data_IF_826490407698
#
_entry.id   IF_826490407698
#
_cell.length_a   1.000
_cell.length_b   1.000
_cell.length_c   1.000
_cell.angle_alpha   90.00
_cell.angle_beta   90.00
_cell.angle_gamma   90.00
#
_symmetry.space_group_name_H-M   'P 1'
#
loop_
_entity.id
_entity.type
_entity.pdbx_description
1 polymer ?
#
# COMPACT_ATOMS: atom_id res chain seq x y z
N UNK A 1 17.98 39.67 -38.90
CA UNK A 1 18.15 39.63 -37.39
C UNK A 1 19.26 38.84 -37.24
N UNK A 2 20.00 39.23 -36.33
CA UNK A 2 21.76 38.48 -36.57
C UNK A 2 21.79 36.90 -35.81
N UNK A 3 22.70 36.22 -37.16
CA UNK A 3 22.31 34.95 -36.94
C UNK A 3 23.35 34.12 -35.87
N UNK A 4 23.97 34.65 -35.06
CA UNK A 4 25.38 34.85 -34.00
C UNK A 4 24.05 34.69 -32.81
N UNK A 5 23.20 35.87 -32.69
CA UNK A 5 22.33 35.85 -31.62
C UNK A 5 21.00 34.23 -31.71
N UNK A 6 20.75 34.15 -33.05
CA UNK A 6 19.56 33.12 -33.03
C UNK A 6 20.12 31.92 -32.21
N UNK A 7 21.51 31.53 -32.68
CA UNK A 7 22.69 30.37 -32.25
C UNK A 7 22.45 30.28 -31.02
N UNK A 8 22.35 31.53 -30.32
CA UNK A 8 22.39 31.14 -28.69
C UNK A 8 20.91 30.36 -27.83
N UNK A 9 20.32 30.78 -28.43
CA UNK A 9 19.16 29.99 -28.51
C UNK A 9 18.80 28.21 -28.23
N UNK A 10 19.91 27.66 -28.19
CA UNK A 10 19.98 25.83 -28.28
C UNK A 10 18.75 25.29 -26.97
N UNK A 11 18.98 23.89 -26.82
CA UNK A 11 17.83 23.16 -26.60
C UNK A 11 18.22 23.49 -24.71
N UNK A 12 19.20 23.70 -24.14
CA UNK A 12 19.25 24.22 -22.46
C UNK A 12 19.03 25.36 -22.19
N UNK A 13 18.73 26.53 -23.33
CA UNK A 13 18.81 27.93 -22.88
C UNK A 13 16.64 28.15 -22.62
N UNK A 14 16.69 28.54 -21.17
CA UNK A 14 15.06 28.86 -21.27
C UNK A 14 14.81 30.59 -21.43
N UNK A 15 14.40 30.82 -22.39
CA UNK A 15 14.14 32.54 -22.73
C UNK A 15 12.47 32.80 -21.75
N UNK A 16 12.66 33.67 -20.87
CA UNK A 16 11.70 34.45 -20.70
C UNK A 16 11.74 36.17 -21.17
N UNK A 17 10.58 36.24 -21.51
CA UNK A 17 10.37 38.11 -22.02
C UNK A 17 8.71 38.51 -21.41
N UNK A 18 8.75 39.65 -21.37
CA UNK A 18 7.73 40.31 -20.87
C UNK A 18 7.86 41.70 -21.47
N UNK A 19 6.31 42.16 -21.47
CA UNK A 19 5.88 43.70 -21.29
C UNK A 19 5.56 44.50 -20.24
N UNK A 20 6.06 45.51 -20.27
CA UNK A 20 6.55 46.91 -19.04
C UNK A 20 4.82 46.65 -18.62
N UNK A 21 3.69 46.90 -19.58
CA UNK A 21 2.69 46.94 -19.25
C UNK A 21 2.13 45.56 -18.24
N UNK A 22 3.16 44.23 -18.02
CA UNK A 22 2.35 43.33 -16.89
C UNK A 22 2.65 44.20 -15.42
N UNK A 23 2.72 44.02 -14.90
CA UNK A 23 3.08 44.14 -13.29
C UNK A 23 4.14 43.30 -12.99
N UNK A 24 3.79 42.37 -12.96
CA UNK A 24 4.94 41.29 -12.87
C UNK A 24 6.66 41.32 -13.82
N UNK A 25 6.44 41.70 -14.99
CA UNK A 25 7.46 41.51 -15.44
C UNK A 25 8.52 43.46 -15.15
N UNK A 26 7.55 44.10 -15.29
CA UNK A 26 8.12 45.27 -13.97
C UNK A 26 8.85 45.25 -12.43
N UNK A 27 8.31 44.02 -11.74
CA UNK A 27 8.94 44.23 -10.45
C UNK A 27 9.79 43.03 -10.71
N UNK A 28 9.82 42.22 -11.76
CA UNK A 28 11.56 41.62 -11.83
C UNK A 28 12.14 42.58 -12.93
N UNK A 29 12.12 43.77 -13.25
CA UNK A 29 12.89 44.42 -13.80
C UNK A 29 13.63 45.02 -12.71
N UNK A 30 12.62 45.17 -11.50
CA UNK A 30 13.24 46.16 -10.39
C UNK A 30 14.03 45.73 -9.70
N UNK A 31 14.07 44.12 -9.71
CA UNK A 31 14.61 42.63 -8.43
C UNK A 31 15.76 42.73 -9.28
N UNK A 32 16.05 43.14 -11.11
CA UNK A 32 17.29 43.10 -11.47
C UNK A 32 17.78 44.05 -11.56
N UNK A 33 17.44 45.51 -10.93
CA UNK A 33 18.18 46.96 -10.72
C UNK A 33 18.17 47.42 -12.37
N UNK A 34 17.32 47.02 -12.95
CA UNK A 34 17.01 47.40 -14.59
C UNK A 34 16.69 49.10 -14.71
N UNK A 35 17.43 50.05 -15.07
CA UNK A 35 17.26 51.69 -15.12
C UNK A 35 16.93 51.97 -16.56
N UNK A 36 17.35 51.25 -17.68
CA UNK A 36 16.70 51.40 -19.23
C UNK A 36 16.23 49.85 -19.55
N UNK A 37 15.05 50.29 -20.94
CA UNK A 37 14.31 49.45 -21.70
C UNK A 37 15.02 50.09 -23.02
N UNK A 38 14.70 48.96 -23.73
CA UNK A 38 14.77 47.29 -23.70
C UNK A 38 15.55 47.16 -22.89
N UNK A 39 15.55 45.86 -22.36
CA UNK A 39 16.83 44.91 -21.41
C UNK A 39 16.36 43.64 -21.76
N UNK A 40 18.29 42.51 -21.95
CA UNK A 40 17.95 41.72 -22.20
C UNK A 40 19.31 41.35 -21.24
N UNK A 41 18.82 39.93 -20.55
CA UNK A 41 19.92 39.47 -19.54
C UNK A 41 20.02 38.07 -19.69
N UNK A 42 21.02 37.26 -18.89
CA UNK A 42 21.54 36.18 -19.00
C UNK A 42 21.21 35.82 -17.21
N UNK A 43 20.89 34.58 -16.90
CA UNK A 43 20.78 34.44 -15.48
C UNK A 43 21.37 33.00 -15.24
N UNK A 44 21.70 32.76 -14.51
CA UNK A 44 22.59 31.45 -14.13
C UNK A 44 22.70 31.06 -12.80
N UNK A 45 22.57 29.62 -12.21
CA UNK A 45 23.15 29.28 -11.34
C UNK A 45 24.29 29.03 -10.82
N UNK A 46 25.11 29.93 -9.98
CA UNK A 46 25.93 30.57 -9.44
C UNK A 46 26.39 29.77 -8.39
N UNK A 47 27.83 29.48 -8.01
CA UNK A 47 28.61 29.38 -6.24
C UNK A 47 28.78 30.52 -6.18
N UNK A 48 28.88 30.98 -4.92
CA UNK A 48 29.77 32.11 -4.52
C UNK A 48 30.73 31.29 -3.66
N UNK A 49 31.90 31.42 -3.96
CA UNK A 49 32.97 30.74 -2.78
C UNK A 49 32.93 31.56 -2.02
N UNK A 50 33.13 31.89 -0.58
CA UNK A 50 33.72 32.62 0.64
C UNK A 50 34.91 32.12 1.16
N UNK A 51 36.00 32.83 1.41
CA UNK A 51 37.10 32.70 2.63
C UNK A 51 36.45 32.37 3.80
N UNK A 52 36.61 31.34 4.47
CA UNK A 52 36.41 31.53 5.89
C UNK A 52 37.76 31.10 6.56
N UNK A 53 37.57 30.98 7.95
CA UNK A 53 38.93 31.12 8.66
C UNK A 53 39.13 29.61 8.50
N UNK A 54 38.31 28.13 8.39
CA UNK A 54 37.99 27.42 8.02
C UNK A 54 38.47 26.91 6.51
N UNK A 55 38.48 27.61 5.67
CA UNK A 55 38.94 27.15 4.37
C UNK A 55 37.70 27.65 3.49
N UNK A 56 38.23 27.59 2.21
CA UNK A 56 37.25 27.83 0.90
C UNK A 56 35.92 26.97 1.28
N UNK A 57 34.66 27.75 1.76
CA UNK A 57 33.88 27.60 1.92
C UNK A 57 32.89 27.84 0.39
N UNK A 58 31.99 27.12 -0.48
CA UNK A 58 30.95 27.29 -1.11
C UNK A 58 29.65 27.48 -0.82
N UNK A 59 29.36 28.30 -1.21
CA UNK A 59 27.65 28.86 -0.72
C UNK A 59 26.51 27.64 -1.64
N UNK A 60 25.47 27.66 -1.43
CA UNK A 60 24.35 26.82 -2.20
C UNK A 60 24.09 27.84 -3.48
N UNK A 61 24.04 27.08 -4.40
CA UNK A 61 23.92 27.37 -5.95
C UNK A 61 22.61 28.05 -6.17
N UNK A 62 22.83 29.12 -6.30
CA UNK A 62 21.46 30.94 -6.19
C UNK A 62 21.80 31.06 -7.63
N UNK A 63 20.66 31.91 -8.33
CA UNK A 63 20.46 32.18 -9.66
C UNK A 63 21.15 33.95 -9.65
N UNK A 64 21.87 33.96 -10.04
CA UNK A 64 22.49 35.40 -10.15
C UNK A 64 22.41 35.60 -11.65
N UNK A 65 22.22 37.36 -11.70
CA UNK A 65 22.90 37.67 -13.48
C UNK A 65 23.74 38.00 -14.06
N UNK A 66 24.19 36.84 -14.57
CA UNK A 66 25.75 36.77 -15.30
C UNK A 66 25.74 37.98 -16.74
N UNK A 67 24.99 38.36 -17.36
CA UNK A 67 25.06 39.78 -18.18
C UNK A 67 23.45 40.71 -18.23
N UNK A 68 24.12 41.65 -18.36
CA UNK A 68 23.19 42.46 -18.37
C UNK A 68 23.27 43.19 -19.78
N UNK A 69 22.76 43.53 -20.94
CA UNK A 69 22.36 44.89 -21.97
C UNK A 69 20.98 45.61 -22.12
N UNK A 70 20.86 46.41 -21.53
CA UNK A 70 19.80 47.97 -21.04
C UNK A 70 19.98 48.75 -22.48
N UNK A 71 19.21 49.01 -22.59
CA UNK A 71 18.65 50.34 -24.34
C UNK A 71 19.50 51.24 -23.83
N UNK A 72 20.40 51.48 -24.82
CA UNK A 72 21.43 52.62 -25.06
C UNK A 72 21.78 52.64 -26.07
N UNK A 73 22.54 53.87 -26.86
CA UNK A 73 23.01 54.24 -27.91
C UNK A 73 24.33 53.30 -27.96
N UNK A 74 24.03 52.25 -28.68
CA UNK A 74 25.10 51.19 -29.14
C UNK A 74 26.32 52.15 -30.06
N UNK A 75 27.20 52.31 -30.08
CA UNK A 75 28.24 53.15 -30.52
C UNK A 75 28.16 52.51 -31.83
N UNK A 76 27.92 53.55 -33.06
CA UNK A 76 27.49 53.20 -34.35
C UNK A 76 28.64 52.44 -35.30
N UNK A 77 29.67 52.25 -34.38
CA UNK A 77 31.17 51.95 -35.09
C UNK A 77 31.39 50.71 -34.19
N UNK A 78 30.76 49.83 -33.44
CA UNK A 78 30.77 48.76 -32.81
C UNK A 78 29.55 47.47 -33.40
N UNK A 79 30.66 46.52 -33.68
CA UNK A 79 29.93 45.35 -34.24
C UNK A 79 29.10 44.32 -33.33
N UNK A 80 27.91 44.71 -33.58
CA UNK A 80 26.93 43.51 -33.13
C UNK A 80 27.59 42.60 -32.40
N UNK A 81 28.04 41.80 -33.61
CA UNK A 81 28.57 40.39 -33.30
C UNK A 81 29.58 40.38 -32.39
N UNK A 82 30.44 41.37 -32.37
CA UNK A 82 31.30 41.44 -31.01
C UNK A 82 30.75 41.61 -29.46
N UNK A 83 29.63 42.76 -29.49
CA UNK A 83 28.68 42.56 -28.21
C UNK A 83 28.16 41.50 -27.82
N UNK A 84 27.65 40.43 -28.91
CA UNK A 84 26.97 39.14 -28.41
C UNK A 84 28.13 38.11 -27.99
N UNK A 85 29.16 37.62 -28.86
CA UNK A 85 30.07 37.39 -28.26
C UNK A 85 30.70 37.72 -26.60
N UNK A 86 31.01 38.48 -26.24
CA UNK A 86 31.66 39.23 -25.27
C UNK A 86 30.80 39.60 -23.87
N UNK A 87 29.67 40.38 -24.39
CA UNK A 87 28.75 40.39 -22.92
C UNK A 87 27.83 38.46 -22.83
N UNK A 88 27.83 37.73 -24.03
CA UNK A 88 27.04 36.86 -24.18
C UNK A 88 27.68 35.39 -23.67
N UNK A 89 28.39 35.05 -25.60
CA UNK A 89 29.13 33.98 -25.48
C UNK A 89 30.01 33.58 -24.56
N UNK A 90 30.94 34.54 -24.25
CA UNK A 90 31.98 34.33 -23.62
C UNK A 90 31.56 34.01 -22.00
N UNK A 91 30.22 34.38 -21.41
CA UNK A 91 29.87 34.48 -20.07
C UNK A 91 29.43 33.14 -20.18
N UNK A 92 28.57 32.81 -20.77
CA UNK A 92 27.95 31.59 -20.93
C UNK A 92 29.17 30.21 -21.03
N UNK A 93 29.85 30.26 -21.50
CA UNK A 93 30.82 29.51 -22.01
C UNK A 93 31.99 29.53 -20.45
N UNK A 94 32.23 30.29 -19.95
CA UNK A 94 32.71 30.76 -18.27
C UNK A 94 31.86 29.60 -17.28
N UNK A 95 30.77 30.07 -17.19
CA UNK A 95 29.59 29.21 -16.16
C UNK A 95 29.70 27.73 -16.78
N UNK A 96 29.28 27.69 -17.74
CA UNK A 96 29.22 26.02 -18.31
C UNK A 96 29.52 24.98 -17.51
N UNK A 97 30.95 25.07 -16.99
CA UNK A 97 31.74 24.01 -16.35
C UNK A 97 30.87 24.22 -14.32
N UNK A 98 31.03 25.18 -14.37
CA UNK A 98 30.15 24.97 -12.64
C UNK A 98 28.69 24.18 -13.00
N UNK A 99 27.91 24.81 -14.13
CA UNK A 99 26.57 24.33 -13.94
C UNK A 99 26.73 22.78 -14.42
N UNK A 100 27.13 22.64 -14.90
CA UNK A 100 27.51 20.97 -15.13
C UNK A 100 27.76 20.30 -13.78
N UNK A 101 28.65 20.70 -13.03
CA UNK A 101 28.89 20.16 -11.86
C UNK A 101 27.29 20.56 -10.77
N UNK A 102 26.62 21.21 -10.84
CA UNK A 102 25.31 21.66 -10.04
C UNK A 102 24.66 20.67 -10.59
N UNK A 103 23.97 20.44 -12.09
CA UNK A 103 23.87 19.67 -12.35
C UNK A 103 24.15 18.07 -11.93
N UNK A 104 25.35 17.26 -11.95
CA UNK A 104 25.67 15.94 -11.82
C UNK A 104 25.43 16.31 -9.90
N UNK A 105 25.49 17.27 -9.27
CA UNK A 105 25.16 17.23 -7.86
C UNK A 105 23.68 17.03 -7.45
N UNK A 106 23.16 17.89 -8.68
CA UNK A 106 21.81 17.91 -8.11
C UNK A 106 21.03 16.25 -8.69
N UNK A 107 21.36 15.97 -9.51
CA UNK A 107 21.08 14.59 -10.07
C UNK A 107 21.76 13.29 -9.17
N UNK A 108 22.63 13.23 -8.47
CA UNK A 108 23.12 12.57 -7.44
C UNK A 108 22.24 12.49 -6.16
N UNK A 109 22.16 13.75 -5.91
CA UNK A 109 20.94 14.09 -4.62
C UNK A 109 19.83 13.72 -4.88
N UNK A 110 18.76 13.61 -5.87
CA UNK A 110 17.74 13.27 -6.35
C UNK A 110 17.37 11.84 -6.57
N UNK A 111 18.39 11.24 -6.95
CA UNK A 111 18.80 9.79 -6.70
C UNK A 111 19.00 9.09 -5.74
N UNK A 112 19.71 9.51 -4.79
CA UNK A 112 19.81 8.72 -3.42
C UNK A 112 18.33 9.29 -2.47
N UNK A 113 17.85 10.34 -2.96
CA UNK A 113 16.53 10.12 -2.00
C UNK A 113 15.35 9.27 -2.70
N UNK A 114 15.32 8.83 -4.25
CA UNK A 114 14.98 7.67 -4.51
C UNK A 114 14.96 6.67 -3.89
N UNK A 115 16.38 6.41 -4.32
CA UNK A 115 17.39 4.85 -3.46
C UNK A 115 16.25 4.79 -2.12
N UNK A 116 16.67 5.67 -1.38
CA UNK A 116 16.15 5.93 0.01
C UNK A 116 15.05 5.82 0.33
N UNK A 117 13.89 6.31 -0.48
CA UNK A 117 12.45 6.29 -0.83
C UNK A 117 11.90 4.65 -1.17
N UNK A 118 12.69 3.83 -1.70
CA UNK A 118 12.43 2.60 -2.47
C UNK A 118 13.20 2.20 -1.15
N UNK A 119 13.89 1.84 -0.69
CA UNK A 119 14.51 0.98 0.65
C UNK A 119 13.35 1.06 1.70
N UNK A 120 12.81 2.27 1.90
CA UNK A 120 11.57 3.08 3.15
C UNK A 120 10.88 2.02 2.44
N UNK A 121 10.32 1.91 1.77
CA UNK A 121 9.03 1.30 1.30
C UNK A 121 8.83 -0.37 1.18
N UNK A 122 10.29 -0.73 0.49
CA UNK A 122 10.13 -2.12 0.45
C UNK A 122 10.34 -3.17 2.03
N UNK A 123 11.34 -1.86 2.68
CA UNK A 123 11.20 -2.53 4.52
C UNK A 123 9.68 -2.33 4.83
N UNK A 124 9.23 -1.21 4.32
CA UNK A 124 7.46 -1.20 5.22
C UNK A 124 6.61 -2.50 4.98
N UNK A 125 7.24 -2.93 3.60
CA UNK A 125 6.24 -4.01 2.28
C UNK A 125 6.85 -5.47 3.15
N UNK A 126 8.19 -5.13 3.47
CA UNK A 126 8.20 -6.63 4.31
C UNK A 126 7.60 -6.77 5.51
N UNK A 127 8.03 -5.91 6.83
CA UNK A 127 7.51 -5.76 7.51
C UNK A 127 6.12 -5.91 7.74
N UNK A 128 5.07 -5.76 6.98
CA UNK A 128 3.46 -5.69 6.69
C UNK A 128 3.84 -7.32 6.82
N UNK A 129 4.19 -7.87 5.63
CA UNK A 129 3.86 -9.33 5.25
C UNK A 129 4.61 -10.20 6.21
N UNK A 130 5.29 -10.05 7.06
CA UNK A 130 5.78 -10.75 8.17
C UNK A 130 4.84 -10.75 9.35
N UNK A 131 4.36 -9.40 9.32
CA UNK A 131 3.75 -9.48 10.77
C UNK A 131 2.20 -9.94 9.66
N UNK A 132 1.17 -9.91 8.81
CA UNK A 132 0.57 -10.47 8.33
C UNK A 132 0.85 -12.54 8.16
N UNK A 133 1.77 -12.89 8.05
CA UNK A 133 2.45 -14.10 8.60
C UNK A 133 2.33 -14.50 9.76
N UNK A 134 2.86 -13.78 10.88
CA UNK A 134 2.83 -14.14 12.44
C UNK A 134 1.15 -13.86 12.79
N UNK A 135 0.64 -13.13 12.48
CA UNK A 135 -0.54 -12.99 12.58
C UNK A 135 -1.70 -14.24 12.17
N UNK A 136 -1.46 -14.60 11.20
CA UNK A 136 -2.01 -15.44 10.54
C UNK A 136 -1.48 -17.01 11.44
N UNK A 137 -0.26 -17.35 11.33
CA UNK A 137 0.29 -18.39 12.28
C UNK A 137 -0.69 -18.45 13.50
N UNK A 138 -0.66 -17.17 14.00
CA UNK A 138 -1.13 -17.27 15.88
C UNK A 138 -2.76 -17.84 15.44
N UNK A 139 -3.60 -16.60 14.44
CA UNK A 139 -5.16 -17.36 13.73
C UNK A 139 -5.14 -18.96 14.30
N UNK A 140 -4.34 -19.72 12.85
CA UNK A 140 -4.89 -20.79 12.39
C UNK A 140 -4.34 -21.84 14.00
N UNK A 141 -3.59 -21.42 14.53
CA UNK A 141 -2.70 -21.69 15.94
C UNK A 141 -4.03 -22.14 17.30
N UNK A 142 -4.80 -20.90 17.16
CA UNK A 142 -5.70 -20.29 18.21
C UNK A 142 -7.07 -21.46 17.34
N UNK A 143 -6.90 -21.52 16.48
CA UNK A 143 -8.40 -22.43 15.79
C UNK A 143 -8.10 -23.71 16.01
N UNK A 144 -6.87 -24.30 15.65
CA UNK A 144 -6.68 -25.53 16.07
C UNK A 144 -7.16 -25.64 17.76
N UNK A 145 -6.47 -24.83 18.75
CA UNK A 145 -6.60 -25.04 19.72
C UNK A 145 -7.90 -25.13 20.06
N UNK A 146 -8.70 -24.81 19.54
CA UNK A 146 -10.44 -23.90 20.13
C UNK A 146 -11.01 -25.50 19.71
N UNK A 147 -10.62 -25.78 18.31
CA UNK A 147 -11.13 -27.35 17.58
C UNK A 147 -11.02 -28.61 18.66
N UNK A 148 -9.42 -29.06 19.08
CA UNK A 148 -8.98 -29.81 20.14
C UNK A 148 -10.04 -29.34 21.67
N UNK A 149 -10.24 -28.07 21.82
CA UNK A 149 -10.87 -27.86 23.32
C UNK A 149 -12.36 -28.62 22.52
N UNK A 150 -12.96 -28.26 22.19
CA UNK A 150 -14.63 -28.62 21.29
C UNK A 150 -14.30 -30.14 21.15
N UNK A 151 -13.27 -30.71 20.60
CA UNK A 151 -13.31 -32.37 20.01
C UNK A 151 -14.43 -33.27 20.89
N UNK A 152 -14.12 -33.32 22.03
CA UNK A 152 -14.43 -34.07 23.14
C UNK A 152 -16.20 -34.17 23.48
N UNK A 153 -16.81 -32.74 23.04
CA UNK A 153 -18.27 -32.61 23.39
C UNK A 153 -18.45 -33.47 21.44
N UNK A 154 -18.06 -33.39 20.67
CA UNK A 154 -18.36 -34.33 19.74
C UNK A 154 -18.31 -35.48 19.20
N UNK A 155 -17.33 -36.51 20.12
CA UNK A 155 -17.18 -37.78 20.17
C UNK A 155 -18.37 -38.69 20.06
N UNK A 156 -19.69 -38.20 20.92
CA UNK A 156 -20.29 -39.09 20.57
C UNK A 156 -21.38 -38.77 19.67
N UNK A 157 -21.23 -38.10 19.13
CA UNK A 157 -22.40 -37.49 17.48
C UNK A 157 -22.29 -38.37 16.66
N UNK A 158 -21.24 -39.01 16.12
CA UNK A 158 -21.36 -40.05 15.78
C UNK A 158 -22.03 -41.61 15.92
N UNK A 159 -22.40 -41.44 16.85
CA UNK A 159 -22.90 -42.95 17.34
C UNK A 159 -24.43 -42.39 17.21
N UNK A 160 -25.18 -43.84 16.64
CA UNK A 160 -26.46 -43.17 17.02
C UNK A 160 -26.87 -43.45 18.56
N UNK A 161 -28.10 -42.61 18.83
CA UNK A 161 -28.61 -42.75 20.36
C UNK A 161 -29.44 -43.41 20.62
N UNK A 162 -29.55 -43.76 21.58
CA UNK A 162 -30.67 -45.02 22.14
C UNK A 162 -32.25 -45.09 21.65
N UNK A 163 -32.52 -46.00 21.28
CA UNK A 163 -33.58 -46.64 21.00
C UNK A 163 -34.97 -45.31 21.05
N UNK A 164 -34.77 -45.06 23.03
CA UNK A 164 -36.07 -44.37 23.10
C UNK A 164 -35.50 -42.93 23.72
N UNK A 165 -34.28 -42.41 22.99
CA UNK A 165 -34.00 -41.28 23.24
C UNK A 165 -34.30 -40.67 21.80
N UNK A 166 -34.72 -41.17 20.73
CA UNK A 166 -34.37 -40.97 19.08
C UNK A 166 -35.32 -39.40 18.83
N UNK A 167 -36.31 -39.06 20.00
CA UNK A 167 -37.31 -37.77 19.71
C UNK A 167 -36.31 -36.72 19.88
N UNK A 168 -35.02 -36.83 20.62
CA UNK A 168 -34.19 -35.45 21.32
C UNK A 168 -32.96 -35.06 20.21
N UNK A 169 -32.84 -36.28 19.17
CA UNK A 169 -31.46 -36.07 18.03
C UNK A 169 -32.04 -35.91 16.80
N UNK A 170 -31.49 -34.93 16.25
CA UNK A 170 -31.41 -34.24 14.93
C UNK A 170 -30.73 -35.91 13.75
N UNK A 171 -30.88 -36.34 12.93
CA UNK A 171 -30.53 -37.18 12.65
C UNK A 171 -29.74 -36.49 11.16
N UNK A 172 -28.45 -35.93 11.08
CA UNK A 172 -27.97 -35.08 10.33
C UNK A 172 -26.64 -35.92 9.26
N UNK A 173 -27.10 -35.97 7.73
CA UNK A 173 -26.29 -35.90 6.53
C UNK A 173 -25.31 -35.48 6.53
N UNK A 174 -24.26 -35.50 6.10
CA UNK A 174 -22.84 -34.24 5.86
C UNK A 174 -22.19 -34.96 4.82
N UNK A 175 -23.01 -34.48 3.31
CA UNK A 175 -22.38 -35.00 2.20
C UNK A 175 -20.97 -33.86 1.72
N UNK A 176 -20.09 -34.43 1.65
CA UNK A 176 -18.43 -33.27 1.32
C UNK A 176 -18.46 -33.57 0.37
N UNK A 177 -17.14 -32.28 -0.86
CA UNK A 177 -17.09 -32.37 -1.48
C UNK A 177 -16.21 -33.81 -2.25
N UNK A 178 -15.73 -34.49 -1.51
CA UNK A 178 -14.78 -35.66 -1.90
C UNK A 178 -16.28 -36.79 -2.16
N UNK A 179 -17.29 -36.72 -1.97
CA UNK A 179 -18.56 -37.54 -2.72
C UNK A 179 -18.35 -38.37 -0.97
N UNK A 180 -17.61 -38.12 -0.08
CA UNK A 180 -18.11 -39.38 1.28
C UNK A 180 -19.34 -38.54 1.64
N UNK A 181 -20.58 -39.58 2.69
CA UNK A 181 -21.18 -39.06 3.19
C UNK A 181 -21.11 -39.30 4.75
N UNK A 182 -21.26 -38.36 5.34
CA UNK A 182 -21.07 -38.82 7.16
C UNK A 182 -22.40 -38.62 7.52
N UNK A 183 -23.31 -39.86 8.35
CA UNK A 183 -23.78 -39.72 9.46
C UNK A 183 -23.87 -39.11 10.54
N UNK A 184 -24.58 -37.94 11.25
CA UNK A 184 -24.51 -37.54 12.48
C UNK A 184 -25.40 -37.13 13.50
N UNK A 185 -25.70 -37.63 14.36
CA UNK A 185 -26.75 -37.61 15.38
C UNK A 185 -26.58 -36.26 16.42
N UNK A 186 -27.02 -34.78 16.21
CA UNK A 186 -26.76 -34.26 16.79
C UNK A 186 -27.96 -33.91 18.06
N UNK A 187 -27.85 -33.83 19.44
CA UNK A 187 -29.13 -33.08 20.60
C UNK A 187 -29.82 -32.05 19.88
N UNK A 188 -30.93 -31.87 20.20
CA UNK A 188 -31.93 -30.99 19.99
C UNK A 188 -31.58 -29.11 19.71
N UNK A 189 -30.66 -29.38 20.96
CA UNK A 189 -30.52 -27.98 22.03
C UNK A 189 -29.21 -27.66 21.36
N UNK A 190 -28.36 -28.13 20.98
CA UNK A 190 -27.24 -27.45 20.06
C UNK A 190 -27.16 -26.68 18.86
N UNK A 191 -26.54 -26.04 18.82
CA UNK A 191 -26.43 -24.67 17.61
C UNK A 191 -26.11 -25.39 16.20
N UNK A 192 -26.55 -24.50 15.37
CA UNK A 192 -25.92 -24.98 13.63
C UNK A 192 -24.72 -24.61 14.04
N UNK A 193 -23.68 -23.47 14.61
CA UNK A 193 -22.40 -23.54 14.71
C UNK A 193 -21.25 -24.72 15.51
N UNK A 194 -22.53 -25.88 15.90
CA UNK A 194 -21.68 -27.02 16.52
C UNK A 194 -21.18 -28.09 15.30
N UNK A 195 -22.85 -27.93 14.37
CA UNK A 195 -22.37 -29.03 13.07
C UNK A 195 -21.47 -28.03 12.19
N UNK A 196 -21.07 -26.66 11.86
CA UNK A 196 -19.87 -26.50 11.63
C UNK A 196 -18.39 -26.69 11.94
N UNK A 197 -18.57 -26.78 13.42
CA UNK A 197 -17.29 -27.19 14.45
C UNK A 197 -17.13 -28.45 13.75
N UNK A 198 -18.33 -29.52 14.40
CA UNK A 198 -17.98 -31.26 13.74
C UNK A 198 -17.60 -31.17 12.30
N UNK A 199 -17.89 -30.64 10.95
CA UNK A 199 -17.35 -30.70 10.14
C UNK A 199 -15.95 -30.10 9.70
N UNK A 200 -15.39 -29.54 10.31
CA UNK A 200 -13.87 -28.71 10.49
C UNK A 200 -13.48 -30.15 11.42
N UNK A 201 -13.56 -30.42 12.25
CA UNK A 201 -13.07 -31.43 13.10
C UNK A 201 -12.68 -32.80 12.20
N UNK A 202 -14.01 -33.36 11.13
CA UNK A 202 -13.57 -34.16 10.32
C UNK A 202 -12.83 -34.17 9.48
N UNK A 203 -12.83 -32.60 8.81
CA UNK A 203 -11.64 -32.56 7.93
C UNK A 203 -10.02 -32.71 8.42
N UNK A 204 -9.96 -31.69 9.53
CA UNK A 204 -8.39 -32.22 10.74
C UNK A 204 -8.41 -33.24 11.34
N UNK A 205 -9.29 -34.14 11.14
CA UNK A 205 -8.79 -35.41 11.31
C UNK A 205 -8.84 -35.49 13.22
N UNK A 206 -9.42 -34.82 13.61
CA UNK A 206 -9.43 -34.50 14.95
C UNK A 206 -10.32 -35.17 15.82
N UNK A 207 -10.97 -35.67 15.04
CA UNK A 207 -12.32 -36.13 16.21
C UNK A 207 -11.93 -37.23 17.72
N UNK A 208 -10.69 -37.41 17.35
CA UNK A 208 -10.27 -38.48 18.47
C UNK A 208 -9.21 -37.54 19.53
N UNK A 209 -8.91 -36.29 19.43
CA UNK A 209 -7.82 -35.17 20.35
C UNK A 209 -8.71 -34.90 21.25
N UNK A 210 -7.98 -34.83 22.35
CA UNK A 210 -8.44 -34.28 23.94
C UNK A 210 -7.48 -33.07 24.10
N UNK A 211 -7.90 -31.91 24.55
CA UNK A 211 -7.39 -31.11 25.23
C UNK A 211 -6.96 -31.62 26.39
N UNK A 212 -5.87 -30.82 27.08
CA UNK A 212 -5.38 -30.52 28.63
C UNK A 212 -5.45 -29.30 29.35
N UNK A 213 -6.86 -28.75 28.58
CA UNK A 213 -6.83 -27.20 29.07
C UNK A 213 -8.02 -27.52 29.91
N UNK A 214 -7.74 -26.69 31.32
CA UNK A 214 -9.00 -26.77 31.93
C UNK A 214 -10.53 -25.54 31.39
N UNK A 215 -11.64 -26.27 32.13
CA UNK A 215 -12.63 -25.29 31.65
C UNK A 215 -12.70 -24.09 31.62
N UNK A 216 -12.09 -23.26 32.56
CA UNK A 216 -12.65 -21.44 33.07
C UNK A 216 -11.36 -21.38 32.64
N UNK A 217 -9.78 -21.95 32.10
CA UNK A 217 -8.75 -21.39 30.86
C UNK A 217 -9.38 -21.49 29.39
N UNK A 218 -10.08 -22.33 29.44
CA UNK A 218 -10.60 -22.21 27.89
C UNK A 218 -12.04 -21.21 27.75
N UNK A 219 -12.70 -21.14 28.71
CA UNK A 219 -13.56 -20.14 28.33
C UNK A 219 -12.93 -18.53 28.27
N UNK A 220 -11.56 -18.19 29.09
CA UNK A 220 -11.43 -16.84 29.07
C UNK A 220 -10.45 -16.71 27.54
N UNK A 221 -9.98 -17.49 27.55
CA UNK A 221 -9.03 -18.08 25.94
C UNK A 221 -9.92 -17.31 24.48
N UNK A 222 -10.72 -18.08 24.69
CA UNK A 222 -12.07 -18.13 23.90
C UNK A 222 -13.10 -17.31 23.39
N UNK A 223 -13.36 -16.96 24.92
CA UNK A 223 -14.21 -15.86 24.85
C UNK A 223 -14.71 -14.79 23.65
N UNK A 224 -13.67 -13.86 23.56
CA UNK A 224 -13.98 -13.20 22.10
C UNK A 224 -13.56 -14.23 20.47
N UNK A 225 -13.13 -15.75 20.71
CA UNK A 225 -12.82 -16.03 19.61
C UNK A 225 -13.65 -16.37 18.74
N UNK A 226 -13.93 -16.04 17.42
CA UNK A 226 -14.47 -16.89 16.59
C UNK A 226 -14.30 -17.01 15.47
N UNK A 227 -14.58 -18.30 15.41
CA UNK A 227 -13.97 -19.35 14.35
C UNK A 227 -14.73 -19.11 12.79
N UNK A 228 -13.58 -18.71 11.84
CA UNK A 228 -13.74 -18.42 10.58
C UNK A 228 -13.78 -19.73 9.62
N UNK A 229 -15.10 -20.05 9.52
CA UNK A 229 -15.02 -21.57 8.68
C UNK A 229 -14.58 -21.22 7.31
N UNK A 230 -13.89 -22.30 6.37
CA UNK A 230 -13.67 -21.87 5.00
C UNK A 230 -14.95 -22.69 3.97
N UNK A 231 -15.84 -23.15 4.43
CA UNK A 231 -16.76 -23.42 3.80
C UNK A 231 -18.22 -23.44 4.49
N UNK A 232 -19.21 -23.66 4.02
CA UNK A 232 -20.35 -23.64 3.92
C UNK A 232 -21.59 -24.38 3.57
N UNK A 233 -22.40 -24.38 4.86
CA UNK A 233 -23.49 -25.59 4.74
C UNK A 233 -24.80 -25.27 4.17
N UNK A 234 -24.92 -26.05 3.31
CA UNK A 234 -26.49 -25.55 2.23
C UNK A 234 -27.36 -26.67 2.70
N UNK A 235 -28.39 -26.77 2.31
CA UNK A 235 -29.56 -28.02 1.75
C UNK A 235 -29.48 -28.31 0.32
N UNK A 236 -29.73 -29.54 0.30
CA UNK A 236 -29.43 -29.86 -1.13
C UNK A 236 -30.83 -29.66 -1.62
N UNK A 237 -31.81 -29.37 -1.47
CA UNK A 237 -33.50 -28.94 -1.71
C UNK A 237 -33.79 -27.80 -1.89
N UNK A 238 -34.54 -27.45 -2.55
CA UNK A 238 -34.98 -25.79 -3.06
C UNK A 238 -35.65 -25.36 -2.27
N UNK A 239 -35.46 -23.90 -1.85
CA UNK A 239 -34.58 -23.18 -1.93
C UNK A 239 -33.16 -23.46 -1.36
N UNK A 240 -32.31 -23.19 -1.92
CA UNK A 240 -31.05 -23.61 -1.44
C UNK A 240 -30.56 -22.95 -0.10
N UNK A 241 -30.59 -22.77 0.58
CA UNK A 241 -30.68 -22.27 2.24
C UNK A 241 -29.20 -22.49 2.89
N UNK A 242 -28.46 -21.55 2.74
CA UNK A 242 -26.57 -20.99 3.27
C UNK A 242 -27.72 -20.89 4.65
N UNK A 243 -26.33 -22.02 5.75
CA UNK A 243 -26.50 -21.90 6.94
C UNK A 243 -25.98 -20.87 7.95
N UNK A 244 -25.09 -20.24 7.07
CA UNK A 244 -23.92 -19.25 7.65
C UNK A 244 -24.26 -17.94 8.35
N UNK A 245 -25.56 -17.98 8.20
CA UNK A 245 -26.47 -16.57 8.66
C UNK A 245 -27.16 -16.97 9.98
N UNK A 246 -27.59 -18.59 10.26
CA UNK A 246 -28.39 -18.84 10.84
C UNK A 246 -27.32 -19.87 12.16
N UNK A 247 -25.98 -19.43 12.39
CA UNK A 247 -25.15 -20.47 13.16
C UNK A 247 -25.43 -19.96 14.33
N UNK A 248 -26.46 -19.37 15.20
CA UNK A 248 -26.70 -18.88 16.42
C UNK A 248 -27.89 -19.66 16.76
N UNK A 249 -28.64 -20.22 15.46
CA UNK A 249 -30.24 -20.40 16.09
C UNK A 249 -29.77 -22.10 16.43
N UNK A 250 -31.02 -22.85 17.19
CA UNK A 250 -30.80 -24.05 17.52
C UNK A 250 -31.37 -25.00 16.69
N UNK A 251 -30.97 -26.25 16.57
CA UNK A 251 -31.19 -27.07 15.52
C UNK A 251 -32.65 -27.74 15.38
N UNK A 252 -33.24 -27.25 16.45
CA UNK A 252 -34.93 -27.37 16.40
C UNK A 252 -35.48 -26.77 15.88
N UNK A 253 -34.81 -25.28 15.77
CA UNK A 253 -35.76 -24.38 15.44
C UNK A 253 -35.60 -24.34 13.61
N UNK A 254 -34.74 -25.59 13.07
CA UNK A 254 -34.29 -25.45 11.58
C UNK A 254 -35.42 -26.61 11.48
N UNK A 255 -36.49 -26.65 10.59
CA UNK A 255 -37.14 -27.63 9.56
C UNK A 255 -36.03 -28.19 8.84
N UNK A 256 -35.10 -27.68 7.87
CA UNK A 256 -34.21 -28.45 6.94
C UNK A 256 -33.01 -29.54 7.69
N UNK A 257 -33.03 -29.37 8.74
CA UNK A 257 -32.18 -30.24 10.18
C UNK A 257 -32.46 -31.03 10.88
N UNK A 258 -33.80 -30.75 11.62
CA UNK A 258 -34.56 -31.48 12.60
C UNK A 258 -35.94 -32.15 11.85
N UNK A 259 -36.09 -33.01 12.51
CA UNK A 259 -35.55 -34.46 12.87
C UNK A 259 -35.02 -35.00 11.74
N UNK A 260 -34.88 -34.97 10.65
CA UNK A 260 -33.48 -35.47 9.79
C UNK A 260 -33.04 -34.62 8.65
N UNK A 261 -32.11 -34.04 8.82
CA UNK A 261 -31.22 -32.92 7.82
C UNK A 261 -30.65 -33.92 6.67
N UNK A 262 -30.48 -33.08 5.61
CA UNK A 262 -28.88 -33.39 4.86
C UNK A 262 -29.06 -32.33 4.21
N UNK A 263 -27.25 -31.85 4.77
CA UNK A 263 -26.41 -30.67 4.40
C UNK A 263 -24.99 -31.12 3.41
N UNK A 264 -24.97 -30.01 2.27
CA UNK A 264 -23.66 -30.09 1.22
C UNK A 264 -22.84 -29.18 1.98
N UNK A 265 -21.87 -29.67 2.01
CA UNK A 265 -20.67 -28.91 2.37
C UNK A 265 -20.02 -28.77 1.31
N UNK A 266 -19.93 -26.97 0.89
CA UNK A 266 -19.24 -26.64 0.08
C UNK A 266 -18.43 -25.27 0.22
N UNK A 267 -17.45 -25.43 -0.90
CA UNK A 267 -15.67 -24.85 -0.23
C UNK A 267 -16.30 -23.42 -0.45
N UNK A 268 -15.97 -22.52 -0.07
CA UNK A 268 -15.97 -21.06 -0.12
C UNK A 268 -14.58 -20.61 -1.39
#
# INVERSE_FOLDING_TARGET
MNREFIRLFNQDIIIWGGDLKNPEAYQLANSLNVTKFPFLGVLCLTRITKMTPEGPRKEPAKISLIAKLQGGKINPLEDANSVIRDKFVKKIAKYEPELKLIRLELQDKYMTEVLRKQQEYNYMASMQQDMMKKNEKKKKQLAMEYLKYKAPLYKNVTHPPPKEETKNYARVVLKFPDSSRLTAYFPKHFKVEDIFTFVELVRENLSDSTSNLGESEATNKFEQFHMEYKFKLASPLPPRIDLSLKRDEEIQNIDLIYPNGLLLVEDV
#
